data_IF_017455447814
#
_entry.id   IF_017455447814
#
_cell.length_a   1.000
_cell.length_b   1.000
_cell.length_c   1.000
_cell.angle_alpha   90.00
_cell.angle_beta   90.00
_cell.angle_gamma   90.00
#
_symmetry.space_group_name_H-M   'P 1'
#
loop_
_entity.id
_entity.type
_entity.pdbx_description
1 polymer ?
#
# COMPACT_ATOMS: atom_id res chain seq x y z
N UNK A 1 12.06 -26.17 29.84
CA UNK A 1 11.83 -25.39 29.95
C UNK A 1 10.49 -24.55 28.77
N UNK A 2 9.58 -23.94 29.34
CA UNK A 2 8.37 -23.62 28.16
C UNK A 2 9.39 -22.34 27.28
N UNK A 3 9.30 -22.66 26.05
CA UNK A 3 10.09 -21.72 25.33
C UNK A 3 9.51 -20.28 25.34
N UNK A 4 10.43 -19.52 26.02
CA UNK A 4 9.69 -18.03 25.99
C UNK A 4 9.69 -17.19 24.08
N UNK A 5 8.39 -16.86 23.75
CA UNK A 5 8.69 -16.32 22.42
C UNK A 5 8.42 -14.91 22.74
N UNK A 6 8.59 -13.43 22.08
CA UNK A 6 8.56 -12.52 22.36
C UNK A 6 7.95 -12.26 20.36
N UNK A 7 6.67 -12.18 20.43
CA UNK A 7 5.97 -11.66 18.91
C UNK A 7 5.36 -10.14 19.21
N UNK A 8 5.95 -8.98 17.80
CA UNK A 8 5.44 -8.44 17.41
C UNK A 8 4.76 -8.45 16.29
N UNK A 9 3.32 -7.88 16.21
CA UNK A 9 2.09 -8.12 15.01
C UNK A 9 1.55 -6.55 15.13
N UNK A 10 1.22 -6.09 13.34
CA UNK A 10 0.34 -5.15 13.26
C UNK A 10 -0.08 -5.67 11.83
N UNK A 11 -1.28 -5.04 11.03
CA UNK A 11 -2.10 -5.28 10.08
C UNK A 11 -2.74 -4.26 9.69
N UNK A 12 -2.88 -3.25 8.73
CA UNK A 12 -3.94 -2.36 8.32
C UNK A 12 -4.27 -2.49 6.78
N UNK A 13 -5.52 -2.10 6.17
CA UNK A 13 -5.95 -1.77 5.03
C UNK A 13 -6.02 -0.15 4.54
N UNK A 14 -5.71 0.11 3.14
CA UNK A 14 -6.34 1.68 2.97
C UNK A 14 -6.31 1.55 1.46
N UNK A 15 -7.48 1.71 1.29
CA UNK A 15 -9.10 2.67 1.79
C UNK A 15 -8.87 1.36 2.83
N UNK A 16 -10.28 1.64 3.81
CA UNK A 16 -10.16 0.73 4.94
C UNK A 16 -11.55 0.73 5.07
N UNK A 17 -12.85 -0.12 3.78
CA UNK A 17 -12.09 -1.42 3.90
C UNK A 17 -11.31 -1.29 2.06
N UNK A 18 -10.59 -1.54 1.80
CA UNK A 18 -9.74 -2.17 0.74
C UNK A 18 -8.54 -3.12 0.67
N UNK A 19 -6.88 -2.52 0.14
CA UNK A 19 -6.31 -3.81 -0.14
C UNK A 19 -6.01 -3.58 1.64
N UNK A 20 -5.31 -4.66 1.82
CA UNK A 20 -4.64 -4.81 3.16
C UNK A 20 -3.63 -5.49 3.37
N UNK A 21 -2.37 -5.19 4.23
CA UNK A 21 -1.36 -5.84 4.61
C UNK A 21 -1.21 -5.95 5.97
N UNK A 22 -0.90 -7.36 6.69
CA UNK A 22 -0.32 -7.79 7.73
C UNK A 22 1.09 -8.49 8.14
N UNK A 23 1.64 -8.03 9.18
CA UNK A 23 2.91 -8.89 8.98
C UNK A 23 2.76 -9.21 11.18
N UNK A 24 4.35 -9.91 11.12
CA UNK A 24 4.34 -10.53 12.19
C UNK A 24 5.92 -10.64 12.43
N UNK A 25 6.67 -10.72 13.73
CA UNK A 25 8.11 -10.80 13.79
C UNK A 25 8.23 -11.80 14.94
N UNK A 26 8.64 -12.60 14.89
CA UNK A 26 8.53 -13.67 16.23
C UNK A 26 9.66 -13.90 16.77
N UNK A 27 10.26 -14.23 17.94
CA UNK A 27 11.86 -14.20 18.11
C UNK A 27 12.13 -15.27 19.42
N UNK A 28 12.88 -16.12 18.75
CA UNK A 28 12.85 -16.97 20.40
C UNK A 28 14.46 -17.36 20.40
N UNK A 29 14.95 -16.82 21.25
CA UNK A 29 16.55 -16.84 21.27
C UNK A 29 17.32 -16.04 20.31
N UNK A 30 18.42 -16.47 19.81
CA UNK A 30 19.02 -15.88 18.34
C UNK A 30 18.02 -15.66 17.46
N UNK A 31 17.13 -16.58 16.97
CA UNK A 31 16.29 -16.76 16.29
C UNK A 31 15.41 -15.95 15.92
N UNK A 32 14.95 -15.38 14.46
CA UNK A 32 13.87 -14.82 14.22
C UNK A 32 12.95 -15.18 13.04
N UNK A 33 11.97 -15.05 12.91
CA UNK A 33 11.14 -15.57 11.62
C UNK A 33 9.94 -14.03 11.79
N UNK A 34 10.25 -13.76 10.62
CA UNK A 34 9.13 -12.95 10.10
C UNK A 34 7.99 -13.50 9.09
N UNK A 35 6.77 -13.23 9.14
CA UNK A 35 5.65 -13.39 8.62
C UNK A 35 4.73 -12.14 7.97
N UNK A 36 4.43 -12.70 6.56
CA UNK A 36 3.70 -11.56 5.84
C UNK A 36 2.79 -12.01 5.25
N UNK A 37 1.52 -11.38 4.88
CA UNK A 37 0.42 -11.82 4.59
C UNK A 37 -0.59 -10.24 3.74
N UNK A 38 -1.43 -10.52 2.98
CA UNK A 38 -2.12 -9.10 2.05
C UNK A 38 -3.47 -9.74 1.82
N UNK A 39 -4.16 -9.08 1.68
CA UNK A 39 -5.76 -9.18 1.34
C UNK A 39 -5.82 -8.15 0.15
N UNK A 40 -6.51 -8.47 -1.01
CA UNK A 40 -7.00 -7.26 -1.83
C UNK A 40 -8.19 -6.20 -1.42
N UNK A 41 -9.27 -6.68 -0.63
CA UNK A 41 -10.39 -6.13 -0.03
C UNK A 41 -10.24 -6.56 1.33
N UNK A 42 -10.31 -6.23 2.52
CA UNK A 42 -10.20 -6.48 3.80
C UNK A 42 -10.21 -4.71 4.80
N UNK A 43 -10.52 -5.39 5.71
CA UNK A 43 -10.36 -4.12 6.86
C UNK A 43 -8.87 -4.13 7.29
N UNK A 44 -8.99 -2.61 8.53
CA UNK A 44 -7.77 -2.45 9.53
C UNK A 44 -7.84 -3.67 10.21
N UNK A 45 -8.74 -3.80 10.99
CA UNK A 45 -9.49 -4.77 12.44
C UNK A 45 -9.24 -6.04 11.47
N UNK A 46 -9.68 -6.92 10.25
CA UNK A 46 -9.05 -7.83 9.91
C UNK A 46 -7.92 -8.27 9.50
N UNK A 47 -6.77 -7.24 9.20
CA UNK A 47 -5.68 -7.42 8.96
C UNK A 47 -4.84 -7.53 10.34
N UNK A 48 -5.25 -6.58 11.48
CA UNK A 48 -4.66 -7.25 12.92
C UNK A 48 -4.89 -8.12 13.23
N UNK A 49 -6.01 -8.94 13.43
CA UNK A 49 -6.65 -10.25 13.95
C UNK A 49 -5.98 -10.89 12.86
N UNK A 50 -5.61 -11.09 11.97
CA UNK A 50 -4.84 -12.14 10.66
C UNK A 50 -3.32 -11.81 10.91
N UNK A 51 -2.68 -10.84 11.08
CA UNK A 51 -1.62 -10.71 11.76
C UNK A 51 -0.94 -12.01 13.27
N UNK A 52 -2.13 -11.47 14.31
CA UNK A 52 -2.01 -12.85 15.64
C UNK A 52 -2.76 -13.91 15.49
N UNK A 53 -3.21 -14.15 14.31
CA UNK A 53 -3.79 -15.57 13.80
C UNK A 53 -2.55 -16.21 13.62
N UNK A 54 -1.55 -15.34 12.77
CA UNK A 54 -0.67 -16.16 11.37
C UNK A 54 0.52 -16.34 12.38
N UNK A 55 1.05 -15.51 13.39
CA UNK A 55 1.55 -15.61 14.48
C UNK A 55 1.48 -16.99 15.51
N UNK A 56 0.80 -16.76 16.25
CA UNK A 56 -0.07 -18.00 17.00
C UNK A 56 0.42 -19.52 16.07
N UNK A 57 -0.55 -19.37 14.80
CA UNK A 57 -1.01 -20.58 14.26
C UNK A 57 0.63 -21.07 13.53
N UNK A 58 1.37 -20.32 13.46
CA UNK A 58 3.09 -20.61 13.48
C UNK A 58 3.78 -21.44 14.05
N UNK A 59 3.31 -21.58 15.33
CA UNK A 59 4.00 -22.25 16.58
C UNK A 59 3.65 -23.92 16.81
N UNK A 60 4.21 -24.74 16.78
CA UNK A 60 4.12 -26.02 16.47
C UNK A 60 3.88 -26.56 18.01
N UNK A 61 4.05 -25.76 18.58
CA UNK A 61 3.63 -26.27 20.19
C UNK A 61 3.09 -25.50 21.32
N UNK A 62 2.33 -26.06 22.53
CA UNK A 62 2.29 -25.16 23.32
C UNK A 62 3.50 -23.71 23.69
N UNK A 63 3.55 -22.91 23.79
CA UNK A 63 4.74 -21.68 24.21
C UNK A 63 4.06 -20.59 25.35
N UNK A 64 5.25 -20.43 26.36
CA UNK A 64 4.74 -18.62 26.51
C UNK A 64 5.22 -17.83 25.66
N UNK A 65 4.38 -16.62 25.84
CA UNK A 65 4.40 -15.88 24.73
C UNK A 65 4.46 -14.10 25.60
N UNK A 66 5.24 -13.56 25.29
CA UNK A 66 5.00 -12.30 25.50
C UNK A 66 4.61 -11.32 24.10
N UNK A 67 3.33 -11.41 23.92
CA UNK A 67 2.54 -10.65 22.58
C UNK A 67 2.41 -9.12 22.53
N UNK A 68 3.18 -8.33 21.22
CA UNK A 68 2.89 -7.02 21.46
C UNK A 68 2.24 -6.47 20.16
N UNK A 69 1.01 -5.14 20.57
CA UNK A 69 0.76 -5.14 19.43
C UNK A 69 -0.18 -4.13 19.48
N UNK A 70 0.23 -2.57 19.09
CA UNK A 70 -0.63 -1.60 18.70
C UNK A 70 -2.08 -1.80 19.10
N UNK A 71 -2.48 -2.56 18.08
CA UNK A 71 -4.01 -2.65 17.88
C UNK A 71 -5.18 -2.87 19.04
N UNK A 72 -5.61 -1.37 19.17
CA UNK A 72 -6.96 -1.18 20.06
C UNK A 72 -7.94 -2.26 19.85
N UNK A 73 -7.90 -2.81 19.23
CA UNK A 73 -9.28 -3.68 18.35
C UNK A 73 -8.89 -5.19 19.28
N UNK A 74 -7.89 -5.98 18.72
CA UNK A 74 -7.25 -7.18 19.09
C UNK A 74 -7.17 -6.73 20.93
N UNK A 75 -6.34 -5.86 21.28
CA UNK A 75 -6.81 -5.52 22.73
C UNK A 75 -7.91 -5.63 23.44
N UNK A 76 -8.46 -4.63 22.90
CA UNK A 76 -10.10 -5.05 23.46
C UNK A 76 -10.62 -6.15 23.55
N UNK A 77 -10.90 -6.62 22.19
CA UNK A 77 -11.50 -8.06 22.25
C UNK A 77 -11.08 -9.09 23.08
N UNK A 78 -9.41 -9.35 23.21
CA UNK A 78 -8.86 -10.40 23.97
C UNK A 78 -8.93 -10.45 25.58
N UNK A 79 -8.85 -8.99 25.89
CA UNK A 79 -9.08 -8.43 27.26
C UNK A 79 -10.26 -8.39 28.01
N UNK A 80 -11.46 -8.07 27.00
CA UNK A 80 -12.60 -7.67 27.56
C UNK A 80 -14.31 -8.43 27.08
N UNK A 81 -13.71 -8.66 25.60
CA UNK A 81 -14.94 -9.45 24.77
C UNK A 81 -14.78 -10.63 24.71
N UNK A 82 -13.82 -11.10 24.43
CA UNK A 82 -13.85 -12.62 23.85
C UNK A 82 -13.65 -13.87 24.32
N UNK A 83 -14.27 -13.52 25.78
CA UNK A 83 -14.88 -14.97 26.83
C UNK A 83 -16.28 -14.79 26.66
N UNK A 84 -16.90 -13.90 26.67
CA UNK A 84 -18.27 -13.35 26.76
C UNK A 84 -18.69 -13.54 25.12
N UNK A 85 -18.28 -13.59 24.06
CA UNK A 85 -18.28 -14.20 23.00
C UNK A 85 -18.59 -15.11 22.46
N UNK A 86 -17.53 -15.99 23.05
CA UNK A 86 -17.59 -17.29 23.40
C UNK A 86 -18.47 -18.02 23.86
N UNK A 87 -18.84 -17.84 25.03
CA UNK A 87 -19.94 -17.75 26.04
C UNK A 87 -20.94 -17.97 25.38
N UNK A 88 -21.36 -17.00 24.09
CA UNK A 88 -22.67 -16.56 23.78
C UNK A 88 -22.65 -17.20 22.45
N UNK A 89 -21.86 -18.05 21.77
CA UNK A 89 -21.65 -19.04 20.79
C UNK A 89 -21.67 -17.53 19.48
N UNK A 90 -20.50 -16.32 19.81
CA UNK A 90 -20.53 -15.43 18.89
C UNK A 90 -21.73 -14.64 18.36
N UNK A 91 -22.31 -14.72 19.21
CA UNK A 91 -23.70 -13.82 19.15
C UNK A 91 -23.56 -12.82 20.03
N UNK A 92 -24.01 -11.54 19.67
CA UNK A 92 -24.44 -10.19 20.16
C UNK A 92 -25.69 -10.17 20.45
N UNK A 93 -26.22 -9.76 21.52
CA UNK A 93 -27.66 -9.52 21.50
C UNK A 93 -28.61 -9.15 20.72
N UNK A 94 -30.03 -10.39 20.41
CA UNK A 94 -30.68 -9.97 19.30
C UNK A 94 -30.04 -11.05 17.80
N UNK A 95 -29.51 -11.63 18.53
CA UNK A 95 -29.03 -13.13 17.46
C UNK A 95 -28.02 -12.87 16.45
N UNK A 96 -27.18 -11.54 16.10
CA UNK A 96 -26.58 -11.01 15.15
C UNK A 96 -25.49 -11.83 15.50
N UNK A 97 -24.54 -12.29 14.58
CA UNK A 97 -23.02 -12.51 14.77
C UNK A 97 -22.19 -11.28 14.95
N UNK A 98 -21.20 -11.60 15.96
CA UNK A 98 -19.99 -10.51 16.11
C UNK A 98 -19.43 -10.12 15.21
N UNK A 99 -18.77 -8.88 14.80
CA UNK A 99 -17.94 -8.72 13.71
C UNK A 99 -17.08 -9.34 13.79
N UNK A 100 -16.73 -9.55 12.39
CA UNK A 100 -15.26 -10.49 12.64
C UNK A 100 -15.18 -12.28 13.64
N UNK A 101 -16.29 -12.37 13.44
CA UNK A 101 -16.43 -14.07 14.05
C UNK A 101 -16.01 -14.83 13.81
N UNK A 102 -15.53 -15.15 12.62
CA UNK A 102 -14.42 -16.04 11.53
C UNK A 102 -13.02 -16.22 12.22
N UNK A 103 -12.47 -14.73 12.52
CA UNK A 103 -11.26 -14.68 12.77
C UNK A 103 -10.95 -14.43 14.04
N UNK A 104 -12.28 -14.01 15.31
CA UNK A 104 -12.01 -14.40 16.59
C UNK A 104 -12.29 -15.72 17.38
N UNK A 105 -12.44 -16.54 16.11
CA UNK A 105 -12.98 -18.47 16.98
C UNK A 105 -11.71 -19.00 16.28
N UNK A 106 -11.14 -18.12 15.45
CA UNK A 106 -9.30 -19.05 14.82
C UNK A 106 -8.64 -18.60 15.82
N UNK A 107 -8.83 -16.94 16.49
CA UNK A 107 -7.80 -16.44 17.14
C UNK A 107 -8.06 -16.82 18.42
N UNK A 108 -9.31 -17.34 19.19
CA UNK A 108 -9.60 -18.34 20.13
C UNK A 108 -9.44 -18.94 20.75
N UNK A 109 -9.04 -19.73 19.32
CA UNK A 109 -8.73 -21.46 19.16
C UNK A 109 -6.98 -21.16 20.21
N UNK A 110 -6.78 -20.71 19.38
CA UNK A 110 -5.09 -20.41 18.93
C UNK A 110 -4.90 -20.24 20.68
N UNK A 111 -5.25 -18.83 21.26
CA UNK A 111 -4.65 -18.32 22.25
C UNK A 111 -5.16 -19.70 23.19
N UNK A 112 -5.64 -20.20 23.32
CA UNK A 112 -6.50 -21.21 24.00
C UNK A 112 -5.35 -22.40 24.49
N UNK A 113 -4.29 -22.70 23.73
CA UNK A 113 -3.17 -23.59 22.97
C UNK A 113 -2.17 -23.20 23.67
N UNK A 114 -1.81 -21.87 24.37
CA UNK A 114 -0.75 -21.37 24.49
C UNK A 114 -0.90 -20.49 26.00
N UNK A 115 0.35 -20.00 27.23
CA UNK A 115 0.12 -18.93 27.34
C UNK A 115 0.47 -17.68 27.30
N UNK A 116 -0.28 -16.79 27.05
CA UNK A 116 -0.02 -15.62 26.61
C UNK A 116 -0.45 -14.33 27.42
N UNK A 117 0.99 -13.56 27.38
CA UNK A 117 1.01 -12.24 27.91
C UNK A 117 1.01 -10.92 27.09
N UNK A 118 -0.50 -10.05 26.71
CA UNK A 118 -0.43 -9.43 25.70
C UNK A 118 0.01 -8.22 26.63
N UNK A 119 1.02 -7.73 25.70
CA UNK A 119 1.35 -6.05 25.57
C UNK A 119 0.60 -5.08 24.75
N UNK A 120 0.04 -4.55 24.99
CA UNK A 120 -0.52 -3.29 24.37
C UNK A 120 0.88 -1.99 24.16
N UNK A 121 1.13 -1.57 23.17
CA UNK A 121 2.05 -0.76 23.13
C UNK A 121 1.54 0.37 22.49
N UNK A 122 1.98 1.63 22.58
CA UNK A 122 1.24 2.27 21.43
C UNK A 122 1.52 2.93 20.25
N UNK A 123 0.57 2.64 19.41
CA UNK A 123 1.44 3.28 18.31
C UNK A 123 1.96 4.39 17.49
N UNK A 124 3.07 4.38 17.25
CA UNK A 124 4.43 5.01 17.06
C UNK A 124 5.00 6.13 17.86
N UNK A 125 5.03 5.01 19.29
CA UNK A 125 6.06 5.69 20.55
C UNK A 125 7.61 4.93 20.06
N UNK A 126 7.76 5.21 18.98
CA UNK A 126 9.43 5.06 18.95
C UNK A 126 9.76 3.45 19.32
N UNK A 127 8.72 2.37 19.67
CA UNK A 127 9.41 0.96 19.73
C UNK A 127 9.79 0.60 18.27
N UNK A 128 11.39 0.28 18.35
CA UNK A 128 11.56 -0.04 17.13
C UNK A 128 11.23 -1.46 16.62
N UNK A 129 10.36 -2.43 17.03
CA UNK A 129 9.70 -3.36 16.44
C UNK A 129 8.59 -3.15 16.41
N UNK A 130 7.71 -2.44 16.68
CA UNK A 130 6.33 -1.49 16.17
C UNK A 130 6.78 -1.25 15.05
N UNK A 131 7.39 -0.50 14.98
CA UNK A 131 7.74 0.45 13.88
C UNK A 131 8.05 -0.31 12.41
N UNK A 132 8.44 -1.77 12.91
CA UNK A 132 9.27 -2.84 12.16
C UNK A 132 7.90 -3.41 11.41
N UNK A 133 7.35 -3.69 12.16
CA UNK A 133 6.26 -4.91 12.06
C UNK A 133 5.26 -3.97 11.05
N UNK A 134 4.68 -2.48 11.34
CA UNK A 134 4.09 -1.70 10.59
C UNK A 134 4.67 -1.30 9.25
N UNK A 135 5.91 -1.08 8.92
CA UNK A 135 7.05 -1.35 7.84
C UNK A 135 6.77 -2.22 7.02
N UNK A 136 6.76 -3.42 7.68
CA UNK A 136 6.20 -4.97 7.12
C UNK A 136 4.78 -5.13 6.69
N UNK A 137 4.03 -4.96 7.28
CA UNK A 137 2.42 -4.86 6.68
C UNK A 137 2.35 -3.95 5.64
N UNK A 138 2.62 -2.54 5.96
CA UNK A 138 2.52 -1.34 4.81
C UNK A 138 3.17 -2.21 3.16
N UNK A 139 4.48 -2.75 3.18
CA UNK A 139 5.30 -3.49 2.30
C UNK A 139 4.10 -4.45 1.82
N UNK A 140 3.54 -5.48 2.41
CA UNK A 140 3.22 -6.67 2.27
C UNK A 140 1.40 -6.35 1.58
N UNK A 141 0.99 -5.06 2.14
CA UNK A 141 -0.03 -4.46 1.23
C UNK A 141 0.63 -3.87 -0.10
N UNK A 142 1.52 -3.78 -0.13
CA UNK A 142 2.03 -3.03 -1.96
C UNK A 142 2.03 -4.23 -2.72
N UNK A 143 2.44 -5.22 -2.53
CA UNK A 143 2.91 -6.48 -2.53
C UNK A 143 1.72 -7.27 -3.30
N UNK A 144 0.52 -7.41 -2.57
CA UNK A 144 -0.74 -7.09 -3.11
C UNK A 144 -1.30 -6.27 -3.72
N UNK A 145 -0.73 -5.71 -5.34
CA UNK A 145 -1.15 -4.94 -6.34
C UNK A 145 -0.74 -6.48 -7.37
N UNK A 146 -1.54 -7.24 -7.44
CA UNK A 146 -1.01 -8.20 -8.22
C UNK A 146 -2.15 -8.41 -9.76
N UNK A 147 -1.13 -8.65 -10.78
CA UNK A 147 -1.72 -8.90 -12.56
C UNK A 147 -3.05 -9.55 -12.71
N UNK A 148 -3.31 -10.60 -11.33
CA UNK A 148 -3.96 -11.54 -11.80
C UNK A 148 -5.99 -10.99 -10.75
N UNK A 149 -5.91 -9.77 -10.41
CA UNK A 149 -6.93 -9.49 -9.91
C UNK A 149 -7.64 -8.20 -10.92
N UNK A 150 -6.83 -7.27 -11.84
CA UNK A 150 -7.28 -6.61 -12.61
C UNK A 150 -7.83 -7.75 -13.82
N UNK A 151 -9.29 -7.13 -13.92
CA UNK A 151 -10.10 -7.78 -14.96
C UNK A 151 -8.78 -8.24 -16.08
N UNK A 152 -8.60 -9.38 -17.19
CA UNK A 152 -7.57 -9.49 -18.22
C UNK A 152 -7.82 -8.57 -18.72
N UNK A 153 -8.43 -7.34 -19.00
CA UNK A 153 -8.71 -6.44 -19.92
C UNK A 153 -8.82 -4.92 -19.08
N UNK A 154 -7.64 -4.57 -18.35
CA UNK A 154 -7.96 -2.98 -18.19
C UNK A 154 -6.83 -2.55 -18.66
N UNK A 155 -7.49 -1.22 -18.93
CA UNK A 155 -6.27 -0.12 -19.41
C UNK A 155 -4.85 0.02 -18.93
N UNK A 156 -3.92 -0.10 -19.63
CA UNK A 156 -2.70 -0.16 -19.50
C UNK A 156 -1.87 1.28 -19.94
N UNK A 157 -1.39 2.18 -18.91
CA UNK A 157 -0.96 3.35 -19.42
C UNK A 157 0.85 3.19 -19.15
N UNK A 158 1.57 3.32 -20.32
CA UNK A 158 3.07 3.41 -19.88
C UNK A 158 3.80 5.26 -20.06
N UNK A 159 4.30 5.71 -19.24
CA UNK A 159 4.69 7.09 -19.06
C UNK A 159 6.06 7.05 -19.21
N UNK A 160 6.53 7.78 -20.18
CA UNK A 160 7.97 8.63 -20.03
C UNK A 160 8.26 9.87 -20.45
N UNK A 161 9.39 10.68 -19.72
CA UNK A 161 9.39 11.72 -19.76
C UNK A 161 10.86 11.84 -20.67
N UNK A 162 11.03 13.12 -21.11
CA UNK A 162 12.59 14.11 -21.46
C UNK A 162 12.81 15.05 -21.10
N UNK A 163 13.69 15.50 -20.94
CA UNK A 163 13.89 17.07 -20.68
C UNK A 163 15.27 17.26 -21.12
N UNK A 164 15.83 18.73 -21.94
CA UNK A 164 16.94 18.63 -22.41
C UNK A 164 17.77 20.15 -21.32
N UNK A 165 18.28 19.76 -20.35
CA UNK A 165 18.42 20.75 -19.21
C UNK A 165 17.45 20.78 -18.15
N UNK A 166 17.75 20.96 -16.74
CA UNK A 166 16.86 20.64 -15.90
C UNK A 166 17.38 21.92 -14.60
N UNK A 167 16.46 23.13 -14.78
CA UNK A 167 15.09 23.17 -16.19
C UNK A 167 15.90 23.19 -17.55
N UNK A 168 14.64 23.00 -18.64
CA UNK A 168 14.87 23.31 -19.95
C UNK A 168 13.90 22.80 -21.03
N UNK A 169 13.65 22.54 -22.31
CA UNK A 169 12.63 22.17 -22.82
C UNK A 169 12.73 20.55 -22.81
N UNK A 170 11.18 20.10 -22.34
CA UNK A 170 10.88 19.42 -21.51
C UNK A 170 9.78 18.38 -22.95
N UNK A 171 9.80 17.23 -22.41
CA UNK A 171 8.43 16.49 -23.34
C UNK A 171 7.82 15.22 -22.40
N UNK A 172 6.87 14.89 -22.57
CA UNK A 172 6.28 13.82 -22.26
C UNK A 172 5.35 12.84 -23.16
N UNK A 173 5.61 11.59 -22.74
CA UNK A 173 4.57 10.77 -23.98
C UNK A 173 4.33 9.20 -22.78
N UNK A 174 2.49 9.03 -23.67
CA UNK A 174 1.97 8.30 -23.23
C UNK A 174 1.36 7.32 -23.90
N UNK A 175 1.61 5.74 -23.87
CA UNK A 175 1.16 4.84 -24.39
C UNK A 175 -0.41 4.46 -23.98
N UNK A 176 -1.39 4.61 -24.15
CA UNK A 176 -2.25 3.70 -23.59
C UNK A 176 -2.46 2.26 -24.33
N UNK A 177 -2.95 1.16 -23.95
CA UNK A 177 -3.14 0.07 -24.30
C UNK A 177 -4.47 -0.37 -23.75
N UNK A 178 -5.69 -0.82 -24.54
CA UNK A 178 -6.92 -1.42 -23.93
C UNK A 178 -7.41 -2.63 -25.20
N UNK A 179 -7.43 -4.03 -24.73
CA UNK A 179 -7.90 -4.87 -25.59
C UNK A 179 -6.36 -4.86 -26.05
N UNK A 180 -6.70 -4.58 -27.78
CA UNK A 180 -5.54 -5.15 -28.61
C UNK A 180 -5.29 -3.61 -29.34
N UNK A 181 -5.85 -2.11 -29.04
CA UNK A 181 -5.93 -1.10 -29.50
C UNK A 181 -5.04 -0.15 -28.70
N UNK A 182 -3.83 0.54 -29.48
CA UNK A 182 -2.81 1.12 -28.90
C UNK A 182 -3.19 2.88 -29.28
N UNK A 183 -3.24 3.19 -28.09
CA UNK A 183 -3.25 5.19 -28.28
C UNK A 183 -1.86 5.29 -27.97
N UNK A 184 -1.70 6.60 -28.56
CA UNK A 184 -0.54 7.44 -28.04
C UNK A 184 -0.92 8.59 -27.60
N UNK A 185 -0.43 9.53 -26.93
CA UNK A 185 -0.78 11.04 -26.36
C UNK A 185 0.59 11.70 -25.99
N UNK A 186 1.09 12.95 -26.65
CA UNK A 186 2.44 13.73 -25.72
C UNK A 186 2.13 15.04 -25.91
N UNK A 187 3.49 15.73 -25.11
CA UNK A 187 3.09 16.96 -25.52
C UNK A 187 4.16 17.16 -24.90
N UNK A 188 4.50 19.11 -24.42
CA UNK A 188 5.97 19.36 -24.40
C UNK A 188 5.88 20.99 -23.36
N UNK A 189 6.44 21.21 -22.88
CA UNK A 189 7.06 22.78 -22.38
C UNK A 189 8.35 23.44 -22.69
N UNK A 190 8.39 24.42 -22.83
CA UNK A 190 9.61 25.02 -23.40
C UNK A 190 10.86 24.84 -22.01
N UNK A 191 10.32 25.39 -20.68
CA UNK A 191 10.90 25.60 -19.29
C UNK A 191 10.30 24.97 -18.39
N UNK A 192 10.66 23.49 -18.27
CA UNK A 192 10.18 22.37 -17.32
C UNK A 192 11.39 21.88 -16.65
N UNK A 193 10.85 20.75 -16.05
CA UNK A 193 11.99 20.05 -15.72
C UNK A 193 11.50 18.72 -15.56
N UNK A 194 12.87 17.40 -15.77
CA UNK A 194 11.92 15.92 -15.89
C UNK A 194 10.90 15.30 -14.54
N UNK A 195 11.33 15.71 -13.78
CA UNK A 195 10.18 15.37 -12.51
C UNK A 195 8.99 16.53 -12.73
N UNK A 196 8.50 17.35 -13.47
CA UNK A 196 7.25 17.56 -13.46
C UNK A 196 6.80 17.05 -15.14
N UNK A 197 7.46 16.90 -16.08
CA UNK A 197 6.83 15.98 -17.21
C UNK A 197 6.69 14.56 -16.63
N UNK A 198 7.21 13.89 -15.81
CA UNK A 198 6.68 12.71 -15.53
C UNK A 198 5.23 12.70 -14.71
N UNK A 199 4.54 13.96 -13.74
CA UNK A 199 4.03 13.88 -13.21
C UNK A 199 2.69 14.54 -14.53
N UNK A 200 3.14 15.46 -15.06
CA UNK A 200 2.43 15.65 -16.24
C UNK A 200 2.22 14.41 -17.50
N UNK A 201 3.02 13.32 -17.76
CA UNK A 201 2.89 12.24 -18.08
C UNK A 201 1.47 11.45 -17.88
N UNK A 202 1.23 11.11 -16.16
CA UNK A 202 0.43 10.49 -15.32
C UNK A 202 -0.69 11.30 -15.57
N UNK A 203 -1.01 12.90 -15.41
CA UNK A 203 -2.18 13.87 -15.37
C UNK A 203 -3.08 13.37 -16.79
N UNK A 204 -2.11 13.55 -18.02
CA UNK A 204 -2.23 13.16 -19.42
C UNK A 204 -2.55 12.21 -19.76
N UNK A 205 -1.82 11.02 -19.22
CA UNK A 205 -2.89 9.65 -19.48
C UNK A 205 -3.99 9.34 -19.10
N UNK A 206 -4.29 9.75 -17.38
CA UNK A 206 -5.43 9.33 -16.95
C UNK A 206 -6.64 9.89 -17.63
N UNK A 207 -6.33 11.44 -18.25
CA UNK A 207 -7.87 12.13 -18.56
C UNK A 207 -8.00 11.30 -20.18
N UNK A 208 -7.05 10.59 -20.56
CA UNK A 208 -7.13 9.71 -21.62
C UNK A 208 -8.44 8.73 -21.17
N UNK A 209 -8.39 8.38 -20.22
CA UNK A 209 -9.60 7.39 -19.72
C UNK A 209 -10.90 8.35 -19.90
N UNK A 210 -11.99 6.89 -19.63
CA UNK A 210 -13.27 7.67 -18.40
C UNK A 210 -12.47 7.35 -17.02
N UNK A 211 -13.67 8.38 -16.48
CA UNK A 211 -13.79 8.51 -15.57
C UNK A 211 -14.47 6.95 -14.74
N UNK A 212 -13.93 6.62 -13.80
CA UNK A 212 -14.46 5.72 -12.80
C UNK A 212 -13.84 4.31 -13.79
N UNK A 213 -12.90 4.45 -14.57
CA UNK A 213 -11.61 3.11 -15.23
C UNK A 213 -10.96 3.08 -13.78
N UNK A 214 -10.78 1.18 -13.69
CA UNK A 214 -9.47 0.64 -13.32
C UNK A 214 -8.61 0.97 -14.48
N UNK A 215 -7.23 1.27 -13.74
CA UNK A 215 -6.43 1.14 -14.76
C UNK A 215 -4.60 0.88 -14.22
N UNK A 216 -3.83 0.09 -14.69
CA UNK A 216 -2.23 0.22 -14.91
C UNK A 216 -1.69 1.23 -14.94
N UNK A 217 -0.75 1.64 -14.43
CA UNK A 217 0.34 2.79 -14.77
C UNK A 217 2.06 2.33 -14.39
N UNK A 218 2.42 2.12 -15.62
CA UNK A 218 3.92 1.58 -15.87
C UNK A 218 4.87 2.91 -15.85
N UNK A 219 5.88 3.31 -15.03
CA UNK A 219 6.67 4.12 -15.29
C UNK A 219 8.21 4.11 -14.81
N UNK A 220 9.39 4.03 -15.54
CA UNK A 220 10.28 3.89 -14.87
C UNK A 220 10.87 5.16 -13.89
N UNK A 221 10.12 5.99 -13.41
CA UNK A 221 10.96 7.58 -12.51
C UNK A 221 10.59 6.99 -11.42
N UNK A 222 11.20 6.67 -10.46
CA UNK A 222 11.41 6.31 -9.13
C UNK A 222 10.66 7.76 -8.56
N UNK A 223 11.01 8.94 -8.72
CA UNK A 223 10.51 10.18 -7.93
C UNK A 223 9.27 10.43 -8.40
N UNK A 224 8.48 9.83 -9.57
CA UNK A 224 6.81 9.46 -9.69
C UNK A 224 6.18 8.59 -8.75
N UNK A 225 6.76 7.06 -9.11
CA UNK A 225 6.44 6.22 -8.18
C UNK A 225 6.69 6.01 -6.70
N UNK A 226 8.22 6.96 -6.00
CA UNK A 226 8.01 6.71 -4.73
C UNK A 226 7.18 8.33 -4.08
N UNK A 227 7.04 8.91 -4.67
CA UNK A 227 5.80 10.38 -5.11
C UNK A 227 4.08 9.98 -4.59
N UNK A 228 4.05 9.41 -5.70
CA UNK A 228 2.78 8.58 -5.28
C UNK A 228 2.25 7.70 -4.34
N UNK A 229 3.34 6.47 -4.17
CA UNK A 229 3.01 5.50 -3.48
C UNK A 229 3.76 5.82 -2.06
N UNK A 230 4.76 6.66 -1.54
CA UNK A 230 5.34 6.71 -0.37
C UNK A 230 4.89 8.26 0.22
N UNK A 231 5.29 9.28 -0.21
CA UNK A 231 5.34 10.38 0.12
C UNK A 231 3.75 11.07 -0.04
N UNK A 232 3.17 11.28 -0.84
CA UNK A 232 1.76 11.71 -0.56
C UNK A 232 1.10 11.40 0.02
N UNK A 233 1.00 11.01 1.12
CA UNK A 233 0.17 10.88 2.09
C UNK A 233 0.90 11.90 3.16
N UNK A 234 2.27 11.58 3.35
CA UNK A 234 2.90 12.67 4.40
C UNK A 234 2.10 14.27 4.08
N UNK A 235 2.43 14.41 2.50
CA UNK A 235 2.71 15.76 2.11
C UNK A 235 0.66 16.00 2.53
N UNK A 236 -0.06 15.20 1.89
CA UNK A 236 -1.54 15.59 2.02
C UNK A 236 -1.75 15.72 3.78
N UNK A 237 -1.28 15.11 4.69
CA UNK A 237 -1.28 15.21 6.09
C UNK A 237 -0.83 16.64 6.39
N UNK A 238 0.10 17.26 5.56
CA UNK A 238 0.69 18.29 6.07
C UNK A 238 0.79 19.45 4.84
N UNK A 239 -0.19 19.61 4.59
CA UNK A 239 -1.36 20.55 3.43
C UNK A 239 0.04 20.95 2.79
N UNK A 240 0.23 19.91 1.97
CA UNK A 240 1.60 19.91 0.82
C UNK A 240 2.61 20.65 1.10
N UNK A 241 3.04 20.91 2.57
CA UNK A 241 4.07 21.77 2.81
C UNK A 241 5.40 21.01 3.56
N UNK A 242 6.49 21.46 3.61
CA UNK A 242 8.06 21.01 3.84
C UNK A 242 8.21 21.49 5.73
N UNK A 243 8.96 20.63 6.17
CA UNK A 243 9.22 21.14 7.51
C UNK A 243 9.53 22.91 7.94
N UNK A 244 10.42 23.31 6.85
CA UNK A 244 9.86 25.33 6.36
C UNK A 244 9.11 25.71 6.51
N UNK A 245 7.66 24.98 6.22
CA UNK A 245 6.34 25.50 5.83
C UNK A 245 6.52 26.26 4.09
N UNK A 246 7.35 25.96 3.32
CA UNK A 246 7.64 26.12 1.97
C UNK A 246 7.02 24.49 1.38
N UNK A 247 5.90 24.99 -0.03
CA UNK A 247 5.53 23.84 -0.55
C UNK A 247 6.67 22.93 -1.04
N UNK A 248 5.64 21.50 -1.06
CA UNK A 248 6.91 20.46 -1.50
C UNK A 248 7.41 21.11 -2.94
N UNK A 249 8.09 20.08 -3.77
CA UNK A 249 8.43 20.52 -5.14
C UNK A 249 7.21 19.87 -6.24
N UNK A 250 6.84 20.82 -6.63
CA UNK A 250 6.17 20.55 -7.88
C UNK A 250 4.24 20.05 -7.31
N UNK A 251 4.23 21.14 -6.26
CA UNK A 251 3.26 20.92 -5.09
C UNK A 251 1.78 20.77 -5.79
N UNK A 252 1.89 22.07 -7.16
CA UNK A 252 0.90 22.02 -8.06
C UNK A 252 0.45 21.02 -8.68
N UNK A 253 1.26 20.18 -9.51
CA UNK A 253 1.14 18.82 -10.17
C UNK A 253 0.55 17.85 -9.43
N UNK A 254 1.64 17.63 -7.89
CA UNK A 254 1.06 16.77 -7.03
C UNK A 254 -0.37 17.17 -6.63
N UNK A 255 -1.04 18.25 -6.18
CA UNK A 255 -2.16 18.33 -6.38
C UNK A 255 -3.31 17.86 -7.05
N UNK A 256 -2.82 18.35 -8.60
CA UNK A 256 -3.67 18.29 -9.53
C UNK A 256 -3.77 16.82 -9.87
N UNK A 257 -2.89 15.66 -9.64
CA UNK A 257 -2.58 14.07 -9.47
C UNK A 257 -3.32 13.97 -8.63
N UNK A 258 -3.39 14.04 -7.68
CA UNK A 258 -4.15 13.45 -6.24
C UNK A 258 -5.65 13.67 -6.37
N UNK A 259 -6.19 15.21 -6.68
CA UNK A 259 -7.54 15.15 -7.25
C UNK A 259 -7.78 14.49 -8.47
N UNK A 260 -7.47 14.40 -8.94
CA UNK A 260 -7.80 13.38 -10.13
C UNK A 260 -7.39 11.56 -10.31
N UNK A 261 -6.91 11.13 -9.62
CA UNK A 261 -6.26 9.96 -8.86
C UNK A 261 -8.14 9.50 -7.91
N UNK A 262 -8.82 10.38 -7.30
CA UNK A 262 -10.11 10.17 -7.09
C UNK A 262 -11.48 9.95 -7.50
N UNK A 263 -11.00 9.68 -9.24
CA UNK A 263 -11.51 9.20 -10.31
C UNK A 263 -11.42 8.38 -10.53
N UNK A 264 -10.70 7.58 -10.28
CA UNK A 264 -10.06 6.31 -11.21
C UNK A 264 -9.55 5.23 -10.36
N UNK A 265 -9.65 3.63 -10.56
CA UNK A 265 -8.96 3.07 -9.73
C UNK A 265 -7.95 2.38 -10.20
N UNK A 266 -6.41 3.05 -9.48
CA UNK A 266 -5.24 2.96 -9.79
C UNK A 266 -4.44 1.80 -9.67
N UNK A 267 -3.30 1.01 -10.01
CA UNK A 267 -2.70 0.46 -10.25
C UNK A 267 -0.82 0.94 -10.17
N UNK A 268 -0.36 1.20 -9.77
CA UNK A 268 1.35 1.89 -10.19
C UNK A 268 2.18 0.72 -10.36
N UNK A 269 2.53 1.16 -11.44
CA UNK A 269 3.90 -0.50 -11.29
C UNK A 269 5.33 0.52 -11.91
N UNK A 270 6.47 -0.03 -11.09
CA UNK A 270 7.51 0.43 -11.09
C UNK A 270 8.37 -0.41 -12.58
N UNK A 271 8.46 0.15 -13.10
CA UNK A 271 8.85 -0.61 -14.61
C UNK A 271 10.60 -0.68 -14.57
N UNK A 272 10.99 -0.08 -14.00
CA UNK A 272 13.02 -0.12 -13.75
C UNK A 272 13.36 -1.17 -14.37
N UNK A 273 13.82 -1.30 -15.15
CA UNK A 273 14.58 -2.29 -15.71
C UNK A 273 14.17 -3.10 -16.84
N UNK A 274 13.18 -3.53 -16.90
CA UNK A 274 11.37 -3.99 -17.35
C UNK A 274 12.05 -3.95 -19.12
N UNK A 275 11.73 -4.92 -19.79
CA UNK A 275 11.43 -4.34 -21.41
C UNK A 275 10.51 -4.36 -21.74
N UNK A 276 9.77 -3.25 -21.80
CA UNK A 276 8.21 -2.97 -22.50
C UNK A 276 8.11 -2.28 -23.90
N UNK A 277 7.86 -2.83 -24.64
CA UNK A 277 7.76 -1.97 -26.37
C UNK A 277 7.10 -0.53 -26.14
N UNK A 278 6.15 -0.72 -25.44
CA UNK A 278 5.50 0.35 -24.93
C UNK A 278 6.16 1.74 -24.22
N UNK A 279 6.64 0.82 -23.38
CA UNK A 279 7.91 2.19 -22.73
C UNK A 279 8.59 2.89 -23.12
N UNK A 280 9.30 1.84 -24.62
CA UNK A 280 10.23 2.54 -25.75
C UNK A 280 9.62 3.64 -26.68
N UNK A 281 7.78 3.31 -26.68
CA UNK A 281 7.46 4.24 -27.78
C UNK A 281 7.38 5.50 -27.00
N UNK A 282 6.91 5.17 -25.62
CA UNK A 282 6.75 6.97 -25.04
C UNK A 282 7.14 7.50 -25.09
N UNK A 283 9.02 6.85 -24.65
CA UNK A 283 10.26 7.33 -24.39
C UNK A 283 10.34 8.24 -25.65
N UNK A 284 10.06 7.80 -27.17
CA UNK A 284 10.38 8.21 -28.34
C UNK A 284 9.49 9.46 -28.28
N UNK A 285 7.85 9.21 -28.23
CA UNK A 285 7.34 10.47 -28.26
C UNK A 285 7.75 11.43 -27.07
N UNK A 286 7.98 11.10 -25.91
CA UNK A 286 8.66 12.46 -25.17
C UNK A 286 10.15 13.09 -25.18
N UNK A 287 10.86 12.43 -26.20
CA UNK A 287 12.04 13.25 -26.50
C UNK A 287 11.36 14.05 -28.32
N UNK A 288 10.49 13.69 -28.64
CA UNK A 288 10.10 14.30 -29.95
C UNK A 288 9.42 15.77 -30.08
N UNK A 289 8.25 15.37 -28.99
CA UNK A 289 7.72 16.58 -27.89
C UNK A 289 8.46 17.82 -27.87
N UNK A 290 9.62 17.46 -27.00
CA UNK A 290 10.25 17.92 -26.26
C UNK A 290 11.90 18.89 -27.32
N UNK A 291 11.99 18.00 -28.46
CA UNK A 291 12.39 18.84 -29.64
C UNK A 291 11.54 20.00 -30.02
N UNK A 292 10.13 19.77 -30.49
CA UNK A 292 9.60 20.79 -31.28
C UNK A 292 8.79 21.69 -30.67
N UNK A 293 9.32 22.14 -29.60
CA UNK A 293 9.79 23.42 -28.14
C UNK A 293 11.25 24.05 -28.48
N UNK A 294 12.36 23.48 -29.17
CA UNK A 294 12.97 24.11 -29.08
C UNK A 294 13.00 25.12 -30.01
#
# INVERSE_FOLDING_TARGET
>A
MRDNIIIYSDGGSDPNPGIGGWAAVLQFGSHEKVLTGNHPSTTNNRMELQAAISALASLKRPCTIEFHTDSEYVRQGITKWIDGWAERDWKLKGGKAVANADLWQQLWSLVQQHKINWHWVKGHAGDPMNERVDTLARQARLEITPEALLPGDVPRLFLRSSCKGNPGPGGWGVVLVEEDELEQNNGAERATTNNRMEITAAISGLLMLDKGSAVQIFTTSDYLYQGITKWIHGWRKRNWKKRDDKPVANADLWQALDQLLDGYAVRWVNAKGQAHVELEIAGKLAVEAAKLEN
#
